data_IF_222086431566
#
_entry.id   IF_222086431566
#
_cell.length_a   1.000
_cell.length_b   1.000
_cell.length_c   1.000
_cell.angle_alpha   90.00
_cell.angle_beta   90.00
_cell.angle_gamma   90.00
#
_symmetry.space_group_name_H-M   'P 1'
#
loop_
_entity.id
_entity.type
_entity.pdbx_description
1 polymer ?
#
# COMPACT_ATOMS: atom_id res chain seq x y z
N UNK A 1 -15.05 -9.23 -31.83
CA UNK A 1 -16.15 -8.42 -30.55
C UNK A 1 -15.88 -7.29 -30.05
N UNK A 2 -17.41 -7.03 -30.56
CA UNK A 2 -17.71 -4.97 -30.76
C UNK A 2 -17.71 -5.09 -29.10
N UNK A 3 -17.30 -4.45 -28.18
CA UNK A 3 -17.91 -3.72 -26.68
C UNK A 3 -19.58 -3.75 -26.51
N UNK A 4 -19.91 -4.39 -25.64
CA UNK A 4 -21.45 -4.24 -25.93
C UNK A 4 -21.81 -2.40 -24.76
N UNK A 5 -22.65 -2.41 -25.71
CA UNK A 5 -23.12 -0.80 -25.31
C UNK A 5 -22.71 0.19 -24.49
N UNK A 6 -22.42 -0.84 -23.21
CA UNK A 6 -22.07 -0.34 -21.71
C UNK A 6 -20.37 -0.23 -21.45
N UNK A 7 -19.89 -0.22 -22.14
CA UNK A 7 -18.31 -0.46 -21.40
C UNK A 7 -17.41 0.71 -22.50
N UNK A 8 -16.32 1.24 -21.53
CA UNK A 8 -15.80 2.20 -21.97
C UNK A 8 -14.64 2.27 -21.22
N UNK A 9 -13.27 2.65 -21.93
CA UNK A 9 -11.73 2.95 -21.40
C UNK A 9 -11.23 3.83 -20.17
N UNK A 10 -10.24 3.38 -19.10
CA UNK A 10 -10.62 4.85 -18.53
C UNK A 10 -8.85 4.57 -18.53
N UNK A 11 -8.20 5.30 -18.60
CA UNK A 11 -6.72 5.88 -18.67
C UNK A 11 -6.39 5.80 -17.23
N UNK A 12 -5.88 5.48 -16.76
CA UNK A 12 -5.12 5.55 -14.75
C UNK A 12 -3.86 6.07 -14.74
N UNK A 13 -3.59 7.27 -14.34
CA UNK A 13 -2.29 7.67 -14.24
C UNK A 13 -1.97 7.98 -12.68
N UNK A 14 -0.68 6.92 -12.25
CA UNK A 14 -0.81 6.82 -10.66
C UNK A 14 0.33 7.52 -10.30
N UNK A 15 0.45 8.49 -9.54
CA UNK A 15 1.84 9.33 -8.62
C UNK A 15 2.37 8.17 -7.79
N UNK A 16 3.90 8.55 -8.74
CA UNK A 16 4.64 8.07 -7.70
C UNK A 16 4.78 8.01 -6.47
N UNK A 17 3.79 7.93 -5.75
CA UNK A 17 3.56 8.09 -3.85
C UNK A 17 5.26 7.45 -3.30
N UNK A 18 5.42 8.71 -2.73
CA UNK A 18 6.25 8.85 -1.45
C UNK A 18 6.94 6.84 -0.45
N UNK A 19 7.69 7.30 0.45
CA UNK A 19 7.36 6.07 0.89
C UNK A 19 6.51 5.73 1.60
N UNK A 20 5.22 4.41 1.31
CA UNK A 20 4.27 4.71 1.91
C UNK A 20 4.64 3.25 3.28
N UNK A 21 3.97 3.72 4.53
CA UNK A 21 3.99 2.72 5.66
C UNK A 21 2.61 2.05 5.90
N UNK A 22 3.07 0.58 5.32
CA UNK A 22 1.73 -0.45 5.90
C UNK A 22 1.67 -0.61 7.60
N UNK A 23 2.72 0.04 8.36
CA UNK A 23 2.10 -0.09 9.76
C UNK A 23 1.37 0.90 10.37
N UNK A 24 1.42 1.78 9.86
CA UNK A 24 0.51 3.01 10.36
C UNK A 24 -0.47 4.05 8.99
N UNK A 25 -0.64 3.60 8.09
CA UNK A 25 -1.12 4.18 7.11
C UNK A 25 -0.61 5.33 6.51
N UNK A 26 0.16 6.15 6.94
CA UNK A 26 0.59 7.30 6.51
C UNK A 26 2.22 6.79 5.41
N UNK A 27 2.44 8.16 4.62
CA UNK A 27 2.98 8.58 3.67
C UNK A 27 4.53 9.17 4.17
N UNK A 28 5.77 8.93 3.56
CA UNK A 28 6.80 9.56 4.35
C UNK A 28 7.98 9.37 5.09
N UNK A 29 7.53 7.35 4.82
CA UNK A 29 8.35 6.76 5.66
C UNK A 29 8.08 5.53 5.19
N UNK A 30 9.03 4.14 4.93
CA UNK A 30 8.88 3.01 5.21
C UNK A 30 8.64 2.46 6.49
N UNK A 31 8.45 0.95 6.13
CA UNK A 31 8.21 0.12 7.69
C UNK A 31 8.99 -0.11 8.76
N UNK A 32 10.32 0.02 8.04
CA UNK A 32 10.95 -0.02 8.54
C UNK A 32 12.02 1.31 9.82
N UNK A 33 11.09 2.27 9.22
CA UNK A 33 11.39 3.64 10.06
C UNK A 33 9.97 4.35 10.39
N UNK A 34 9.30 3.19 10.30
CA UNK A 34 8.07 3.48 11.53
C UNK A 34 8.39 3.79 12.68
N UNK A 35 7.82 5.41 13.73
CA UNK A 35 8.13 5.65 14.76
C UNK A 35 7.14 4.33 15.49
N UNK A 36 6.13 4.15 15.43
CA UNK A 36 5.42 2.52 16.00
C UNK A 36 6.18 1.15 15.99
N UNK A 37 7.06 1.12 15.41
CA UNK A 37 8.41 0.08 15.16
C UNK A 37 9.01 0.16 15.74
N UNK A 38 9.86 1.44 16.04
CA UNK A 38 11.25 2.00 16.33
C UNK A 38 10.26 1.66 17.95
N UNK A 39 9.49 2.05 18.34
CA UNK A 39 9.10 2.48 19.92
C UNK A 39 8.94 0.76 20.55
N UNK A 40 7.67 -0.17 19.59
CA UNK A 40 7.57 -1.43 19.45
C UNK A 40 8.89 -1.96 19.31
N UNK A 41 9.92 -2.16 20.48
CA UNK A 41 10.77 -3.40 20.22
C UNK A 41 10.45 -4.57 19.86
N UNK A 42 10.27 -4.74 18.80
CA UNK A 42 10.71 -6.14 18.24
C UNK A 42 9.61 -6.86 18.53
N UNK A 43 8.26 -6.59 19.03
CA UNK A 43 6.86 -7.41 18.69
C UNK A 43 6.24 -7.89 17.22
N UNK A 44 6.28 -8.74 16.96
CA UNK A 44 6.27 -8.79 15.21
C UNK A 44 4.39 -8.00 14.98
N UNK A 45 4.46 -6.78 14.51
CA UNK A 45 3.89 -6.39 13.94
C UNK A 45 3.32 -6.88 12.52
N UNK A 46 2.13 -7.66 13.18
CA UNK A 46 1.26 -8.28 11.74
C UNK A 46 0.79 -6.99 11.60
N UNK A 47 1.12 -6.68 9.90
CA UNK A 47 0.28 -5.76 9.14
C UNK A 47 -1.20 -5.95 9.31
N UNK A 48 -1.73 -4.73 9.54
CA UNK A 48 -3.21 -5.27 9.56
C UNK A 48 -4.06 -5.67 7.81
N UNK A 49 -3.35 -5.24 7.18
CA UNK A 49 -2.96 -5.51 5.86
C UNK A 49 -2.92 -7.01 5.46
N UNK A 50 -4.05 -7.65 5.24
CA UNK A 50 -3.78 -9.17 4.90
C UNK A 50 -3.13 -9.49 3.80
N UNK A 51 -2.53 -10.66 3.69
CA UNK A 51 -1.56 -10.90 2.46
C UNK A 51 -1.80 -10.75 1.08
N UNK A 52 -3.04 -9.97 0.82
CA UNK A 52 -3.34 -9.24 -0.49
C UNK A 52 -2.83 -8.25 -0.89
N UNK A 53 -1.98 -7.50 -0.57
CA UNK A 53 -0.83 -6.61 -0.95
C UNK A 53 0.61 -7.09 -0.71
N UNK A 54 1.16 -8.28 -0.67
CA UNK A 54 2.45 -8.57 -0.84
C UNK A 54 2.26 -9.79 -2.27
N UNK A 55 2.63 -8.27 -3.00
CA UNK A 55 3.21 -8.40 -4.93
C UNK A 55 4.88 -7.81 -4.73
N UNK A 56 5.56 -8.81 -4.88
CA UNK A 56 6.96 -8.58 -4.93
C UNK A 56 7.50 -7.74 -6.65
#
# INVERSE_FOLDING_TARGET
>A
MTPSENQFYAKFQYEKLTLFCFLCSHLGHGDNFCPLRIRSKRQELESGWGASLMVQ
#
